data_IF_050026779677
#
_entry.id   IF_050026779677
#
_cell.length_a   1.000
_cell.length_b   1.000
_cell.length_c   1.000
_cell.angle_alpha   90.00
_cell.angle_beta   90.00
_cell.angle_gamma   90.00
#
_symmetry.space_group_name_H-M   'P 1'
#
loop_
_entity.id
_entity.type
_entity.pdbx_description
1 polymer ?
#
# COMPACT_ATOMS: atom_id res chain seq x y z
N UNK A 1 35.29 2.64 20.85
CA UNK A 1 34.34 3.66 21.91
C UNK A 1 32.87 4.03 20.96
N UNK A 2 31.62 3.26 20.81
CA UNK A 2 31.25 3.98 19.63
C UNK A 2 30.05 4.64 20.04
N UNK A 3 30.08 6.07 20.22
CA UNK A 3 28.99 6.67 20.47
C UNK A 3 28.08 6.72 20.16
N UNK A 4 27.17 6.96 21.47
CA UNK A 4 24.99 6.46 21.13
C UNK A 4 24.93 7.31 20.27
N UNK A 5 23.95 6.51 19.08
CA UNK A 5 23.00 7.59 18.22
C UNK A 5 22.15 8.34 19.40
N UNK A 6 22.67 9.53 19.01
CA UNK A 6 21.74 10.57 19.51
C UNK A 6 19.89 10.50 19.23
N UNK A 7 19.30 9.45 20.43
CA UNK A 7 17.94 9.55 20.30
C UNK A 7 17.44 11.19 19.52
N UNK A 8 16.58 10.88 18.64
CA UNK A 8 16.01 12.42 18.26
C UNK A 8 15.44 12.65 19.30
N UNK A 9 16.00 14.09 19.64
CA UNK A 9 15.45 15.08 20.65
C UNK A 9 14.33 14.89 20.90
N UNK A 10 13.55 15.01 22.32
CA UNK A 10 12.22 15.10 22.63
C UNK A 10 11.57 16.26 21.96
N UNK A 11 11.68 16.18 20.92
CA UNK A 11 10.26 17.33 20.11
C UNK A 11 9.37 16.76 20.10
N UNK A 12 8.53 17.45 20.74
CA UNK A 12 6.89 16.80 20.46
C UNK A 12 6.04 16.71 19.33
N UNK A 13 6.94 16.78 17.73
CA UNK A 13 6.70 16.76 16.34
C UNK A 13 7.23 15.27 16.02
N UNK A 14 6.60 14.90 14.91
CA UNK A 14 6.90 13.61 14.33
C UNK A 14 8.30 13.62 13.42
N UNK A 15 9.01 12.90 13.19
CA UNK A 15 9.96 12.68 12.72
C UNK A 15 9.89 12.93 10.92
N UNK A 16 10.53 13.31 10.13
CA UNK A 16 10.29 13.01 9.04
C UNK A 16 9.73 12.20 7.99
N UNK A 17 10.40 11.06 8.77
CA UNK A 17 9.98 9.64 7.68
C UNK A 17 8.58 9.32 7.98
N UNK A 18 8.15 9.32 9.59
CA UNK A 18 6.53 9.20 10.02
C UNK A 18 5.68 9.83 9.37
N UNK A 19 5.96 10.87 9.18
CA UNK A 19 5.21 11.95 8.26
C UNK A 19 4.99 11.75 6.66
N UNK A 20 6.19 11.11 6.09
CA UNK A 20 6.62 10.50 4.57
C UNK A 20 5.59 9.43 4.36
N UNK A 21 5.66 8.87 4.97
CA UNK A 21 5.24 7.10 5.83
C UNK A 21 4.00 7.44 5.67
N UNK A 22 3.28 8.09 6.68
CA UNK A 22 1.79 8.26 6.49
C UNK A 22 1.06 8.76 4.97
N UNK A 23 1.89 9.92 4.59
CA UNK A 23 1.62 10.54 3.36
C UNK A 23 1.69 9.51 2.07
N UNK A 24 2.65 8.04 2.32
CA UNK A 24 2.85 7.59 1.27
C UNK A 24 1.21 6.58 1.43
N UNK A 25 0.82 6.06 2.76
CA UNK A 25 -0.15 5.59 2.92
C UNK A 25 -1.27 6.12 2.52
N UNK A 26 -1.61 7.57 2.46
CA UNK A 26 -2.65 8.34 2.34
C UNK A 26 -2.57 7.92 0.45
N UNK A 27 -1.70 8.36 -0.46
CA UNK A 27 -2.15 8.16 -1.31
C UNK A 27 -1.98 6.56 -1.69
N UNK A 28 -1.72 5.45 -1.35
CA UNK A 28 -1.92 4.15 -1.65
C UNK A 28 -3.30 3.60 -1.10
N UNK A 29 -3.69 3.94 -0.11
CA UNK A 29 -4.96 3.42 0.41
C UNK A 29 -5.65 4.54 -1.01
N UNK A 30 -5.67 5.72 -0.57
CA UNK A 30 -6.58 6.33 -2.04
C UNK A 30 -6.39 5.91 -2.76
N UNK A 31 -5.71 5.26 -3.61
CA UNK A 31 -5.52 4.59 -4.86
C UNK A 31 -6.06 3.30 -5.00
N UNK A 32 -6.09 2.57 -4.14
CA UNK A 32 -6.32 1.27 -3.85
C UNK A 32 -8.09 0.89 -3.65
N UNK A 33 -8.69 2.00 -2.54
CA UNK A 33 -10.27 2.08 -2.32
C UNK A 33 -10.77 2.78 -3.38
N UNK A 34 -10.02 3.59 -4.18
CA UNK A 34 -11.07 4.11 -5.50
C UNK A 34 -11.65 2.89 -5.89
N UNK A 35 -10.58 1.39 -6.45
CA UNK A 35 -11.41 0.59 -6.95
C UNK A 35 -11.79 -0.69 -6.54
N UNK A 36 -11.76 -0.77 -5.20
CA UNK A 36 -11.53 -1.97 -4.65
C UNK A 36 -13.27 -2.50 -4.30
N UNK A 37 -13.76 -0.97 -4.02
CA UNK A 37 -15.33 -1.82 -3.88
C UNK A 37 -16.19 -2.20 -5.77
N UNK A 38 -15.06 -1.29 -6.52
CA UNK A 38 -15.59 -1.88 -7.73
C UNK A 38 -15.24 -3.04 -8.77
N UNK A 39 -14.37 -3.94 -7.95
CA UNK A 39 -13.52 -5.46 -8.41
C UNK A 39 -14.55 -6.19 -8.36
N UNK A 40 -15.45 -6.54 -7.68
CA UNK A 40 -16.93 -7.33 -7.60
C UNK A 40 -17.32 -6.84 -9.15
N UNK A 41 -17.99 -5.54 -9.11
CA UNK A 41 -18.77 -5.26 -10.54
C UNK A 41 -18.35 -5.31 -12.00
N UNK A 42 -16.60 -5.17 -11.93
CA UNK A 42 -16.16 -5.06 -12.91
C UNK A 42 -15.51 -6.70 -13.32
N UNK A 43 -15.56 -7.77 -12.50
CA UNK A 43 -15.48 -9.12 -13.31
C UNK A 43 -16.61 -9.34 -13.20
N UNK A 44 -17.96 -9.24 -12.86
CA UNK A 44 -18.91 -9.57 -13.35
C UNK A 44 -19.67 -9.02 -14.31
N UNK A 45 -19.69 -7.60 -14.30
CA UNK A 45 -20.24 -6.64 -15.47
C UNK A 45 -19.66 -6.65 -16.61
N UNK A 46 -18.22 -6.01 -16.21
CA UNK A 46 -17.35 -5.66 -17.71
C UNK A 46 -16.99 -6.92 -17.83
N UNK A 47 -16.79 -7.74 -17.32
CA UNK A 47 -15.57 -9.34 -18.10
C UNK A 47 -17.03 -10.29 -18.02
N UNK A 48 -17.96 -9.89 -17.62
CA UNK A 48 -18.93 -10.97 -17.59
C UNK A 48 -18.74 -12.40 -16.74
N UNK A 49 -17.74 -12.48 -15.55
CA UNK A 49 -17.16 -13.14 -15.55
C UNK A 49 -18.37 -14.14 -14.37
N UNK A 50 -18.88 -14.92 -14.04
CA UNK A 50 -19.62 -15.73 -13.02
C UNK A 50 -19.44 -15.23 -11.71
N UNK A 51 -20.16 -15.15 -10.74
CA UNK A 51 -20.00 -14.60 -9.62
C UNK A 51 -18.96 -15.14 -8.65
N UNK A 52 -19.56 -16.82 -8.66
CA UNK A 52 -18.33 -17.82 -8.06
C UNK A 52 -16.63 -16.94 -8.18
N UNK A 53 -16.19 -16.36 -9.30
CA UNK A 53 -14.99 -15.90 -9.66
C UNK A 53 -14.77 -14.91 -8.33
N UNK A 54 -15.44 -14.09 -8.12
CA UNK A 54 -15.08 -13.33 -7.15
C UNK A 54 -14.54 -13.66 -5.83
N UNK A 55 -15.53 -14.64 -5.45
CA UNK A 55 -14.70 -15.37 -3.95
C UNK A 55 -13.37 -16.10 -4.52
N UNK A 56 -13.19 -17.05 -5.93
CA UNK A 56 -11.77 -17.09 -5.78
C UNK A 56 -10.67 -15.78 -5.74
N UNK A 57 -10.84 -14.64 -6.62
CA UNK A 57 -10.11 -13.90 -7.00
C UNK A 57 -9.98 -13.30 -5.45
N UNK A 58 -10.68 -12.68 -4.24
CA UNK A 58 -10.74 -12.35 -3.25
C UNK A 58 -10.14 -13.05 -2.12
N UNK A 59 -10.38 -14.91 -2.49
CA UNK A 59 -9.68 -15.39 -1.65
C UNK A 59 -8.46 -15.78 -1.44
N UNK A 60 -7.67 -15.87 -2.49
CA UNK A 60 -6.22 -16.17 -3.22
C UNK A 60 -5.91 -14.97 -2.60
N UNK A 61 -6.45 -13.51 -3.04
CA UNK A 61 -6.20 -12.35 -3.10
C UNK A 61 -5.94 -12.09 -1.27
N UNK A 62 -6.91 -12.02 -0.50
CA UNK A 62 -6.17 -11.59 1.24
C UNK A 62 -5.51 -12.77 1.63
N UNK A 63 -5.42 -14.41 1.41
CA UNK A 63 -4.73 -15.39 1.77
C UNK A 63 -3.47 -15.16 1.23
N UNK A 64 -3.07 -14.83 0.43
CA UNK A 64 -1.40 -14.26 0.06
C UNK A 64 -1.32 -13.45 0.64
N UNK A 65 -1.90 -11.85 0.67
CA UNK A 65 -1.58 -10.66 1.71
C UNK A 65 -0.89 -11.35 3.15
N UNK A 66 -1.77 -12.12 3.68
CA UNK A 66 -1.96 -12.92 5.40
C UNK A 66 -0.59 -13.16 5.52
N UNK A 67 -0.35 -14.60 4.52
CA UNK A 67 0.68 -15.35 4.75
C UNK A 67 1.95 -14.57 4.33
N UNK A 68 2.16 -13.71 3.58
CA UNK A 68 3.34 -13.11 3.09
C UNK A 68 3.63 -11.80 4.06
N UNK A 69 2.75 -11.67 4.73
CA UNK A 69 3.07 -10.45 5.80
C UNK A 69 3.94 -11.04 6.87
N UNK A 70 3.49 -12.16 7.51
CA UNK A 70 4.13 -12.75 8.39
C UNK A 70 5.52 -12.95 8.06
N UNK A 71 5.67 -14.04 6.75
CA UNK A 71 7.00 -14.20 6.33
C UNK A 71 8.01 -12.81 5.76
N UNK A 72 7.58 -11.78 5.30
CA UNK A 72 8.13 -10.67 4.88
C UNK A 72 8.61 -9.74 5.88
N UNK A 73 7.69 -9.74 7.05
CA UNK A 73 8.73 -9.48 8.42
C UNK A 73 10.03 -10.48 8.77
N UNK A 74 9.72 -11.17 9.29
CA UNK A 74 10.99 -11.90 9.37
C UNK A 74 12.02 -12.05 8.38
N UNK A 75 11.92 -12.10 7.27
CA UNK A 75 12.77 -11.99 6.35
C UNK A 75 13.40 -10.48 6.34
N UNK A 76 12.62 -9.47 6.51
CA UNK A 76 13.12 -7.91 6.87
C UNK A 76 14.12 -7.99 8.03
N UNK A 77 13.54 -8.23 8.90
CA UNK A 77 14.27 -8.53 10.20
C UNK A 77 15.79 -9.27 9.87
N UNK A 78 15.76 -10.52 9.27
CA UNK A 78 16.86 -11.14 9.38
C UNK A 78 17.79 -10.54 8.17
N UNK A 79 17.39 -9.91 7.09
CA UNK A 79 18.29 -9.12 6.18
C UNK A 79 18.44 -7.82 6.63
N UNK A 80 18.06 -7.38 7.81
CA UNK A 80 18.46 -5.75 8.57
C UNK A 80 17.74 -4.70 7.45
N UNK A 81 16.89 -5.02 6.99
CA UNK A 81 16.41 -4.17 5.67
C UNK A 81 14.91 -4.02 5.56
N UNK A 82 14.57 -3.18 5.60
CA UNK A 82 13.14 -2.70 5.49
C UNK A 82 12.57 -2.08 4.24
N UNK A 83 13.09 -0.76 3.99
CA UNK A 83 13.42 -0.03 2.64
C UNK A 83 12.92 -1.13 1.56
N UNK A 84 13.91 -1.81 0.97
CA UNK A 84 13.96 -2.51 -0.41
C UNK A 84 12.50 -3.46 0.02
N UNK A 85 12.01 -4.09 0.94
CA UNK A 85 10.66 -4.28 0.99
C UNK A 85 9.61 -3.47 1.19
N UNK A 86 9.46 -2.48 1.83
CA UNK A 86 8.52 -1.87 1.43
C UNK A 86 8.41 -1.06 -0.28
N UNK A 87 9.41 -0.57 -0.79
CA UNK A 87 9.79 -0.27 -1.51
C UNK A 87 8.90 -1.72 -2.76
N UNK A 88 9.57 -2.69 -2.73
CA UNK A 88 8.91 -3.74 -3.60
C UNK A 88 7.59 -3.87 -3.67
N UNK A 89 7.11 -4.14 -2.67
CA UNK A 89 5.72 -4.15 -1.80
C UNK A 89 4.90 -2.80 -2.38
N UNK A 90 5.16 -2.17 -2.31
CA UNK A 90 4.32 -0.61 -2.60
C UNK A 90 4.26 -0.71 -4.48
N UNK A 91 5.70 -0.71 -5.06
CA UNK A 91 5.86 -0.98 -6.07
C UNK A 91 4.63 -1.91 -6.85
N UNK A 92 4.59 -2.96 -6.56
CA UNK A 92 3.83 -4.38 -6.99
C UNK A 92 2.70 -3.53 -7.15
N UNK A 93 1.71 -3.36 -5.71
CA UNK A 93 0.64 -2.57 -5.62
C UNK A 93 0.83 -1.24 -6.86
N UNK A 94 1.52 -0.59 -7.12
CA UNK A 94 1.11 -0.25 -7.96
C UNK A 94 0.99 -0.16 -9.54
N UNK A 95 1.94 -1.31 -9.96
CA UNK A 95 1.92 -2.00 -11.12
C UNK A 95 0.22 -2.64 -11.54
N UNK A 96 -0.52 -3.07 -10.08
CA UNK A 96 -1.44 -4.17 -10.57
C UNK A 96 -2.46 -3.27 -10.58
N UNK A 97 -2.26 -2.02 -10.90
CA UNK A 97 -3.57 -1.61 -11.37
C UNK A 97 -3.73 -1.28 -12.98
N UNK A 98 -2.35 -0.61 -13.28
CA UNK A 98 -3.01 -0.50 -14.80
C UNK A 98 -2.45 -2.46 -15.39
N UNK A 99 -2.25 -3.23 -14.82
CA UNK A 99 -2.53 -4.87 -15.12
C UNK A 99 -4.20 -4.88 -15.55
N UNK A 100 -4.91 -4.40 -13.96
CA UNK A 100 -6.11 -4.95 -14.05
C UNK A 100 -7.22 -3.44 -15.04
N UNK A 101 -6.63 -2.68 -15.21
CA UNK A 101 -7.36 -1.96 -15.99
C UNK A 101 -7.52 -2.31 -17.91
N UNK A 102 -6.08 -3.44 -18.08
CA UNK A 102 -5.92 -4.07 -19.27
C UNK A 102 -6.45 -5.21 -19.36
N UNK A 103 -6.88 -5.52 -18.04
CA UNK A 103 -8.00 -7.48 -18.31
C UNK A 103 -8.86 -7.50 -19.36
N UNK A 104 -8.66 -8.19 -19.96
CA UNK A 104 -9.82 -8.79 -20.86
C UNK A 104 -10.67 -10.04 -20.08
N UNK A 105 -9.97 -10.71 -19.12
CA UNK A 105 -10.36 -11.82 -18.85
C UNK A 105 -10.12 -12.02 -17.43
N UNK A 106 -11.00 -12.71 -16.09
CA UNK A 106 -11.06 -12.82 -14.92
C UNK A 106 -9.83 -13.34 -14.80
N UNK A 107 -9.43 -14.26 -14.94
CA UNK A 107 -7.72 -14.44 -14.57
C UNK A 107 -6.62 -13.52 -14.40
N UNK A 108 -6.66 -13.02 -16.04
CA UNK A 108 -6.09 -11.56 -15.64
C UNK A 108 -5.81 -10.56 -14.26
N UNK A 109 -7.47 -10.45 -13.62
CA UNK A 109 -7.37 -9.85 -12.76
C UNK A 109 -7.42 -10.85 -11.63
N UNK A 110 -7.35 -11.69 -11.45
CA UNK A 110 -6.68 -12.97 -10.35
C UNK A 110 -5.19 -12.58 -10.52
N UNK A 111 -4.44 -12.54 -11.37
CA UNK A 111 -3.09 -12.60 -11.65
C UNK A 111 -2.46 -10.98 -10.94
N UNK A 112 -3.27 -10.07 -11.38
CA UNK A 112 -3.17 -8.64 -11.26
C UNK A 112 -3.52 -8.30 -9.17
N UNK A 113 -4.41 -9.01 -9.03
CA UNK A 113 -4.74 -8.93 -7.62
C UNK A 113 -3.66 -9.42 -6.95
N UNK A 114 -3.61 -10.99 -6.78
CA UNK A 114 -2.46 -11.80 -6.34
C UNK A 114 -1.09 -11.49 -6.54
N UNK A 115 -0.75 -10.62 -7.92
CA UNK A 115 0.67 -9.34 -7.19
C UNK A 115 -0.18 -8.02 -6.34
N UNK A 116 -1.41 -7.24 -6.60
CA UNK A 116 -1.35 -6.56 -5.53
C UNK A 116 -1.22 -6.85 -4.08
N UNK A 117 -1.80 -8.17 -3.56
CA UNK A 117 -1.60 -8.53 -2.63
C UNK A 117 0.08 -9.63 -2.10
N UNK A 118 0.65 -9.98 -3.02
CA UNK A 118 2.02 -9.51 -2.69
C UNK A 118 2.83 -8.99 -2.26
N UNK A 119 2.21 -7.50 -2.76
CA UNK A 119 2.78 -6.01 -2.77
C UNK A 119 2.56 -5.10 -1.15
N UNK A 120 1.17 -5.85 -0.83
CA UNK A 120 0.77 -6.09 0.33
C UNK A 120 1.27 -6.06 1.46
N UNK A 121 1.19 -7.31 1.40
CA UNK A 121 1.84 -8.37 2.25
C UNK A 121 3.59 -7.92 2.35
N UNK A 122 4.15 -7.87 1.11
CA UNK A 122 6.07 -7.65 1.05
C UNK A 122 5.96 -6.15 2.00
N UNK A 123 5.03 -5.10 2.02
CA UNK A 123 4.94 -3.76 2.83
C UNK A 123 4.69 -3.63 3.79
N UNK A 124 3.95 -4.12 4.08
CA UNK A 124 2.99 -4.29 5.25
C UNK A 124 4.51 -4.28 6.55
N UNK A 125 4.69 -5.14 6.91
CA UNK A 125 5.60 -5.46 8.11
C UNK A 125 6.54 -4.48 8.67
N UNK A 126 7.29 -4.47 7.03
CA UNK A 126 8.60 -3.03 6.96
C UNK A 126 8.50 -2.31 7.29
N UNK A 127 7.03 -1.45 6.58
CA UNK A 127 6.75 -0.41 6.94
C UNK A 127 6.80 0.07 8.35
N UNK A 128 5.66 -1.05 9.32
CA UNK A 128 5.26 -0.39 10.02
C UNK A 128 6.80 -1.07 11.52
N UNK A 129 7.75 -1.27 10.99
CA UNK A 129 8.95 -1.30 11.58
C UNK A 129 9.50 -0.57 11.03
N UNK A 130 9.73 0.24 9.75
CA UNK A 130 10.57 2.09 9.42
C UNK A 130 9.74 2.76 10.34
N UNK A 131 8.46 2.75 10.70
CA UNK A 131 7.68 3.77 11.74
C UNK A 131 8.01 3.87 13.09
N UNK A 132 8.24 2.78 13.81
CA UNK A 132 8.79 1.95 15.25
C UNK A 132 10.04 2.22 15.11
N UNK A 133 11.22 2.14 14.18
CA UNK A 133 12.68 2.82 14.12
C UNK A 133 12.51 4.14 13.78
N UNK A 134 11.79 5.09 13.62
CA UNK A 134 11.56 6.39 13.40
C UNK A 134 11.20 7.08 14.55
N UNK A 135 10.71 6.78 15.43
CA UNK A 135 10.26 7.13 16.49
C UNK A 135 10.73 6.80 18.14
N UNK A 136 10.70 7.27 19.14
CA UNK A 136 11.03 7.18 20.44
C UNK A 136 9.96 6.40 20.93
N UNK A 137 9.79 5.44 21.89
CA UNK A 137 8.92 4.69 23.11
C UNK A 137 7.60 5.66 23.35
N UNK A 138 8.03 6.52 23.79
CA UNK A 138 7.04 7.86 24.33
C UNK A 138 6.26 8.30 22.98
N UNK A 139 7.00 8.30 21.82
CA UNK A 139 5.88 9.04 20.24
C UNK A 139 5.17 7.84 19.80
N UNK A 140 5.54 6.37 19.79
CA UNK A 140 5.08 5.74 19.16
C UNK A 140 3.27 5.80 18.99
N UNK A 141 2.59 5.35 20.01
CA UNK A 141 1.42 5.58 19.98
C UNK A 141 0.90 6.81 19.05
N UNK A 142 1.78 8.29 18.93
CA UNK A 142 1.41 9.42 18.16
C UNK A 142 1.73 8.98 16.60
N UNK A 143 2.88 8.50 16.88
CA UNK A 143 3.56 7.89 15.03
C UNK A 143 2.52 7.23 14.70
N UNK A 144 2.11 5.91 15.07
CA UNK A 144 1.13 4.69 14.66
C UNK A 144 -0.35 5.65 14.32
N UNK A 145 -0.64 6.34 15.31
CA UNK A 145 -1.93 7.14 15.25
C UNK A 145 -1.95 7.96 14.28
N UNK A 146 -0.99 8.74 13.79
CA UNK A 146 -0.99 9.87 12.48
C UNK A 146 -1.04 9.01 11.43
N UNK A 147 -0.25 7.94 11.32
CA UNK A 147 0.32 7.11 10.17
C UNK A 147 -1.41 6.48 9.97
N UNK A 148 -1.95 6.18 11.08
CA UNK A 148 -3.19 5.32 10.49
C UNK A 148 -4.56 6.39 10.30
N UNK A 149 -4.35 7.77 11.02
CA UNK A 149 -5.31 8.83 10.59
C UNK A 149 -4.92 9.25 8.79
N UNK A 150 -3.93 9.00 8.40
CA UNK A 150 -3.83 9.28 6.91
C UNK A 150 -4.26 8.00 6.02
N UNK A 151 -4.01 6.93 6.54
CA UNK A 151 -4.09 5.35 5.73
C UNK A 151 -5.83 5.83 5.88
N UNK A 152 -6.44 6.30 6.82
CA UNK A 152 -8.00 6.15 6.75
C UNK A 152 -8.74 7.19 5.75
N UNK A 153 -8.15 8.70 5.89
CA UNK A 153 -8.23 9.26 4.70
C UNK A 153 -7.96 9.33 3.47
N UNK A 154 -6.73 8.31 3.15
CA UNK A 154 -6.72 8.19 2.23
C UNK A 154 -8.21 6.87 1.73
N UNK A 155 -8.15 5.82 2.20
CA UNK A 155 -9.38 4.83 2.13
C UNK A 155 -10.78 6.02 1.87
N UNK A 156 -11.13 7.01 2.89
CA UNK A 156 -12.19 7.53 2.58
C UNK A 156 -12.30 8.69 1.13
N UNK A 157 -11.09 9.13 1.02
CA UNK A 157 -11.19 9.70 -0.16
C UNK A 157 -11.32 9.08 -1.59
N UNK A 158 -10.35 7.80 -0.80
CA UNK A 158 -10.30 7.39 -2.25
C UNK A 158 -11.98 6.67 -3.20
N UNK A 159 -12.64 6.32 -2.33
CA UNK A 159 -14.03 5.73 -3.11
C UNK A 159 -14.80 6.98 -3.86
N UNK A 160 -14.73 8.17 -2.75
CA UNK A 160 -15.12 9.57 -2.92
C UNK A 160 -15.17 10.10 -4.35
N UNK A 161 -13.64 9.61 -4.58
CA UNK A 161 -13.14 10.14 -5.97
C UNK A 161 -13.28 9.24 -7.31
N UNK A 162 -13.22 8.04 -7.02
CA UNK A 162 -14.11 6.97 -7.74
C UNK A 162 -15.43 7.49 -8.58
N UNK A 163 -16.08 7.67 -7.27
CA UNK A 163 -17.64 7.85 -7.74
C UNK A 163 -17.76 8.93 -8.29
N UNK A 164 -17.02 10.26 -7.93
CA UNK A 164 -17.24 11.78 -8.70
C UNK A 164 -16.68 11.18 -10.12
N UNK A 165 -15.86 10.55 -10.18
CA UNK A 165 -14.80 10.24 -11.50
C UNK A 165 -15.75 9.44 -12.73
N UNK A 166 -16.74 7.97 -12.10
CA UNK A 166 -17.53 7.61 -12.65
C UNK A 166 -19.12 7.62 -12.79
N UNK A 167 -19.48 9.24 -11.97
CA UNK A 167 -20.68 10.30 -12.58
C UNK A 167 -20.11 11.19 -13.46
N UNK A 168 -19.07 11.15 -14.27
CA UNK A 168 -18.62 12.61 -14.84
C UNK A 168 -18.33 11.60 -16.43
N UNK A 169 -18.02 10.22 -16.19
CA UNK A 169 -17.53 8.94 -17.11
C UNK A 169 -18.06 8.13 -16.83
N UNK A 170 -19.41 7.88 -17.09
CA UNK A 170 -20.25 6.51 -16.84
C UNK A 170 -19.24 5.15 -17.67
N UNK A 171 -19.46 3.97 -16.78
CA UNK A 171 -19.15 2.98 -17.55
C UNK A 171 -17.32 3.41 -17.81
N UNK A 172 -16.78 4.28 -17.58
CA UNK A 172 -15.08 4.14 -17.59
C UNK A 172 -14.46 3.62 -16.88
N UNK A 173 -15.08 2.53 -16.03
CA UNK A 173 -13.86 1.92 -14.95
C UNK A 173 -12.67 1.13 -15.33
N UNK A 174 -12.43 0.78 -16.30
CA UNK A 174 -10.82 0.64 -16.92
C UNK A 174 -10.31 2.12 -16.81
N UNK A 175 -10.68 2.95 -17.23
CA UNK A 175 -9.57 4.56 -16.98
C UNK A 175 -9.38 4.65 -15.09
N UNK A 176 -10.48 4.45 -14.93
CA UNK A 176 -10.73 4.65 -13.30
C UNK A 176 -9.38 3.63 -12.58
N UNK A 177 -9.46 2.44 -12.93
CA UNK A 177 -8.09 1.75 -12.52
C UNK A 177 -6.74 2.54 -13.41
N UNK A 178 -6.53 2.76 -14.44
CA UNK A 178 -5.10 3.63 -14.67
C UNK A 178 -5.06 4.69 -13.84
N UNK A 179 -6.43 5.76 -13.76
CA UNK A 179 -5.57 7.01 -12.83
C UNK A 179 -5.31 6.66 -11.37
N UNK A 180 -5.45 5.54 -10.86
CA UNK A 180 -5.39 5.25 -9.65
C UNK A 180 -4.24 4.69 -9.53
N UNK A 181 -3.62 4.37 -10.53
CA UNK A 181 -1.70 4.13 -10.98
C UNK A 181 -1.02 5.13 -10.05
N UNK A 182 -1.91 6.67 -10.46
CA UNK A 182 -0.61 7.91 -10.52
C UNK A 182 -0.31 8.32 -8.70
N UNK A 183 -1.79 8.25 -8.10
CA UNK A 183 -1.35 8.16 -6.78
C UNK A 183 -0.78 6.88 -6.01
N UNK A 184 -0.72 6.01 -6.30
CA UNK A 184 -0.04 4.71 -6.16
C UNK A 184 1.68 5.02 -6.56
N UNK A 185 1.99 5.67 -7.51
CA UNK A 185 3.00 5.63 -8.15
C UNK A 185 4.25 6.84 -7.60
N UNK A 186 3.24 7.64 -7.07
CA UNK A 186 3.94 8.69 -6.34
C UNK A 186 4.38 8.35 -4.70
N UNK A 187 3.17 7.68 -4.27
CA UNK A 187 3.56 6.98 -2.92
C UNK A 187 4.68 6.23 -2.93
N UNK A 188 5.11 5.32 -4.59
CA UNK A 188 6.22 4.52 -4.31
C UNK A 188 7.45 5.67 -4.74
N UNK A 189 7.80 6.48 -5.38
CA UNK A 189 8.61 7.45 -5.82
C UNK A 189 8.72 8.65 -4.48
N UNK A 190 8.10 8.69 -3.79
CA UNK A 190 8.17 8.90 -2.36
C UNK A 190 9.03 8.25 -1.52
N UNK A 191 8.69 7.43 -1.39
CA UNK A 191 9.38 6.21 -0.30
C UNK A 191 11.00 6.03 -0.95
N UNK A 192 10.36 5.54 -2.20
CA UNK A 192 12.35 5.33 -2.90
C UNK A 192 13.33 6.90 -2.86
N UNK A 193 12.79 7.99 -2.72
CA UNK A 193 13.73 8.99 -2.96
C UNK A 193 13.53 9.73 -1.83
N UNK A 194 12.60 10.01 -1.25
CA UNK A 194 12.47 10.87 0.14
C UNK A 194 13.06 10.07 1.76
N UNK A 195 12.47 8.89 1.86
CA UNK A 195 12.98 8.14 2.85
C UNK A 195 13.70 7.62 3.27
N UNK A 196 14.60 7.80 3.90
CA UNK A 196 15.86 7.28 4.62
C UNK A 196 15.73 6.14 5.53
N UNK A 197 16.48 4.90 5.28
CA UNK A 197 16.62 3.83 6.34
C UNK A 197 17.51 4.30 7.01
N UNK A 198 17.03 4.24 8.44
CA UNK A 198 18.21 4.16 9.64
C UNK A 198 19.48 2.88 8.97
N UNK A 199 20.68 3.02 9.03
CA UNK A 199 21.94 2.18 9.04
C UNK A 199 21.91 0.90 10.58
N UNK A 200 21.47 0.13 9.48
CA UNK A 200 21.63 -1.12 10.48
C UNK A 200 22.57 -1.40 11.63
N UNK A 201 22.39 -1.92 13.14
CA UNK A 201 24.02 -1.73 13.32
C UNK A 201 24.02 -3.37 13.39
N UNK A 202 25.01 -3.42 12.67
CA UNK A 202 26.05 -4.57 12.52
C UNK A 202 26.98 -4.70 14.04
#
# INVERSE_FOLDING_TARGET
MVEPLEKPTDSNSLSRTVRLLGFISLCTDLASEMVYPLTPSFLTRVLGAPAWTVGIVEGVAESTASLLKFYSGWLSDRVGQRKPFAVAGYGLGAIAKPLIALSGVWVQVLGARFLDRVGKGLRAAPRDALIAENCSAKQRGRAFGFHRSMDTTGALLGPLLGFWFLQQYPGQVRWLYGIAFLPALLGVVILTLLVKEPKSKS
#
